data_IF_817056665653
#
_entry.id   IF_817056665653
#
_cell.length_a   1.000
_cell.length_b   1.000
_cell.length_c   1.000
_cell.angle_alpha   90.00
_cell.angle_beta   90.00
_cell.angle_gamma   90.00
#
_symmetry.space_group_name_H-M   'P 1'
#
loop_
_entity.id
_entity.type
_entity.pdbx_description
1 polymer ?
#
# COMPACT_ATOMS: atom_id res chain seq x y z
N UNK A 1 0.20 -17.95 12.34
CA UNK A 1 1.26 -16.73 11.83
C UNK A 1 1.05 -16.65 10.02
N UNK A 2 0.61 -18.02 9.44
CA UNK A 2 0.22 -17.55 7.79
C UNK A 2 -0.86 -17.06 7.50
N UNK A 3 -1.98 -16.87 8.78
CA UNK A 3 -3.30 -16.04 8.65
C UNK A 3 -3.11 -14.55 9.01
N UNK A 4 -1.99 -14.28 9.55
CA UNK A 4 -1.54 -12.98 10.01
C UNK A 4 -1.04 -12.12 8.92
N UNK A 5 -0.08 -13.12 8.22
CA UNK A 5 0.33 -12.76 6.85
C UNK A 5 -0.61 -12.41 5.74
N UNK A 6 -1.34 -13.39 5.71
CA UNK A 6 -2.20 -13.16 5.09
C UNK A 6 -3.48 -11.64 4.70
N UNK A 7 -3.83 -11.79 6.15
CA UNK A 7 -4.11 -10.43 6.44
C UNK A 7 -3.38 -8.96 6.57
N UNK A 8 -2.45 -8.92 6.72
CA UNK A 8 -1.43 -8.11 6.31
C UNK A 8 -1.54 -7.80 5.19
N UNK A 9 -1.05 -8.62 4.05
CA UNK A 9 -0.86 -8.44 2.52
C UNK A 9 -2.36 -8.20 2.18
N UNK A 10 -3.56 -8.30 2.40
CA UNK A 10 -4.85 -7.99 2.07
C UNK A 10 -4.91 -7.01 2.78
N UNK A 11 -4.61 -6.23 3.91
CA UNK A 11 -4.41 -4.98 4.31
C UNK A 11 -3.36 -3.64 3.80
N UNK A 12 -2.94 -4.50 2.88
CA UNK A 12 -2.01 -3.61 1.90
C UNK A 12 -2.80 -3.57 0.43
N UNK A 13 -3.31 -4.22 0.28
CA UNK A 13 -4.57 -4.39 -0.93
C UNK A 13 -5.47 -3.39 -0.95
N UNK A 14 -6.29 -3.64 0.20
CA UNK A 14 -6.95 -2.68 0.69
C UNK A 14 -6.60 -1.34 1.01
N UNK A 15 -5.73 -1.04 1.81
CA UNK A 15 -4.50 0.61 1.53
C UNK A 15 -4.28 0.94 0.50
N UNK A 16 -3.79 0.32 -0.38
CA UNK A 16 -3.65 0.66 -2.02
C UNK A 16 -5.22 1.29 -2.93
N UNK A 17 -5.92 0.46 -2.48
CA UNK A 17 -7.42 1.12 -3.19
C UNK A 17 -7.67 2.37 -2.45
N UNK A 18 -8.08 2.10 -1.37
CA UNK A 18 -8.33 3.42 -0.17
C UNK A 18 -7.29 4.47 -0.84
N UNK A 19 -5.75 4.57 -1.07
CA UNK A 19 -5.11 5.40 -2.02
C UNK A 19 -5.59 5.87 -2.41
N UNK A 20 -5.80 5.27 -3.85
CA UNK A 20 -6.79 5.89 -5.12
C UNK A 20 -7.33 6.56 -5.25
N UNK A 21 -8.52 6.05 -3.80
CA UNK A 21 -9.39 6.48 -3.54
C UNK A 21 -9.49 7.92 -3.28
N UNK A 22 -8.89 7.93 -2.06
CA UNK A 22 -8.50 9.22 -1.13
C UNK A 22 -7.99 10.84 -2.25
N UNK A 23 -7.10 10.16 -2.94
CA UNK A 23 -6.66 10.89 -4.65
C UNK A 23 -7.38 11.35 -5.17
N UNK A 24 -8.71 10.63 -5.79
CA UNK A 24 -9.64 11.21 -6.48
C UNK A 24 -10.30 11.98 -6.03
N UNK A 25 -10.78 11.39 -4.80
CA UNK A 25 -11.99 12.51 -3.85
C UNK A 25 -10.98 13.28 -3.29
N UNK A 26 -9.56 14.07 -2.82
CA UNK A 26 -9.45 15.64 -2.81
C UNK A 26 -9.01 16.12 -4.19
N UNK A 27 -8.61 15.51 -5.23
CA UNK A 27 -8.68 16.47 -6.58
C UNK A 27 -10.06 16.31 -7.22
N UNK A 28 -11.29 15.53 -7.15
CA UNK A 28 -12.04 15.95 -7.67
C UNK A 28 -12.91 17.26 -6.89
N UNK A 29 -12.57 17.49 -5.22
CA UNK A 29 -13.21 18.78 -4.58
C UNK A 29 -12.30 20.14 -5.15
N UNK A 30 -10.93 19.64 -5.21
CA UNK A 30 -10.29 20.87 -5.77
C UNK A 30 -10.21 21.18 -7.16
N UNK A 31 -11.19 20.53 -7.81
CA UNK A 31 -12.06 20.53 -9.09
C UNK A 31 -12.88 21.57 -9.35
N UNK A 32 -14.11 21.21 -8.10
CA UNK A 32 -15.16 21.93 -7.92
C UNK A 32 -15.04 23.60 -7.20
N UNK A 33 -13.95 23.73 -6.47
CA UNK A 33 -13.59 24.71 -5.79
C UNK A 33 -12.74 25.59 -6.96
N UNK A 34 -11.80 24.88 -7.62
CA UNK A 34 -11.88 25.95 -8.89
C UNK A 34 -12.67 26.65 -9.54
N UNK A 35 -13.86 25.40 -10.00
CA UNK A 35 -15.02 26.20 -11.07
C UNK A 35 -15.83 27.28 -10.16
N UNK A 36 -15.46 27.21 -8.87
CA UNK A 36 -16.24 28.49 -8.15
C UNK A 36 -15.68 29.59 -7.56
N UNK A 37 -14.24 29.66 -8.13
CA UNK A 37 -13.74 30.83 -8.40
C UNK A 37 -12.78 30.45 -7.25
N UNK A 38 -12.23 29.55 -6.82
CA UNK A 38 -10.86 29.42 -5.91
C UNK A 38 -9.57 29.34 -6.66
N UNK A 39 -8.52 29.92 -6.37
CA UNK A 39 -7.50 30.20 -7.16
C UNK A 39 -5.84 29.03 -6.17
N UNK A 40 -5.46 28.02 -7.24
CA UNK A 40 -4.76 27.44 -6.83
C UNK A 40 -3.28 27.92 -7.09
N UNK A 41 -2.65 28.80 -6.16
CA UNK A 41 -1.19 29.44 -6.31
C UNK A 41 -0.25 29.52 -5.16
N UNK A 42 0.20 29.94 -5.31
CA UNK A 42 1.44 30.01 -3.95
C UNK A 42 1.10 30.15 -2.53
N UNK A 43 0.09 30.98 -2.25
CA UNK A 43 0.16 31.63 -1.73
C UNK A 43 -1.55 30.42 -0.93
N UNK A 44 -2.36 29.93 -1.58
CA UNK A 44 -3.07 29.11 -0.99
C UNK A 44 -2.47 27.87 -1.22
N UNK A 45 -1.72 27.40 -1.39
CA UNK A 45 -0.27 26.26 -0.90
C UNK A 45 0.61 26.67 0.59
N UNK A 46 1.05 27.95 0.71
CA UNK A 46 1.13 27.92 1.82
C UNK A 46 0.10 28.61 3.27
N UNK A 47 -0.98 28.68 2.65
CA UNK A 47 -2.61 28.40 3.83
C UNK A 47 -2.63 26.92 3.97
N UNK A 48 -2.29 26.40 2.95
CA UNK A 48 -2.35 25.14 2.94
C UNK A 48 -1.68 24.39 4.21
N UNK A 49 -0.21 24.74 3.58
CA UNK A 49 0.67 24.59 4.82
C UNK A 49 0.36 24.57 6.15
N UNK A 50 0.34 25.92 6.50
CA UNK A 50 -0.67 26.59 7.78
C UNK A 50 -1.70 26.23 8.42
N UNK A 51 -2.29 24.91 7.96
CA UNK A 51 -3.10 24.56 8.34
C UNK A 51 -5.09 24.56 7.66
N UNK A 52 -5.17 25.24 6.65
CA UNK A 52 -6.38 26.17 6.30
C UNK A 52 -6.83 24.72 5.20
N UNK A 53 -8.03 24.62 4.88
CA UNK A 53 -8.59 23.95 4.30
C UNK A 53 -9.79 24.79 3.38
N UNK A 54 -9.14 25.24 2.33
CA UNK A 54 -10.16 25.74 1.02
C UNK A 54 -10.56 25.04 0.68
N UNK A 55 -10.79 23.59 0.33
CA UNK A 55 -11.96 22.90 0.39
C UNK A 55 -12.38 21.61 0.59
N UNK A 56 -13.07 20.71 1.17
CA UNK A 56 -13.75 20.16 2.27
C UNK A 56 -12.78 18.85 2.32
N UNK A 57 -12.56 18.32 1.21
CA UNK A 57 -12.36 16.87 0.45
C UNK A 57 -10.99 17.15 0.36
N UNK A 58 -10.26 18.14 0.62
CA UNK A 58 -8.39 18.71 0.53
C UNK A 58 -7.95 17.52 1.62
N UNK A 59 -9.36 16.87 2.55
CA UNK A 59 -9.04 15.91 3.66
C UNK A 59 -8.00 14.20 2.88
N UNK A 60 -8.75 14.24 1.51
CA UNK A 60 -8.39 12.98 1.18
C UNK A 60 -6.62 13.18 0.48
N UNK A 61 -6.63 14.22 -0.18
CA UNK A 61 -5.12 14.42 -0.67
C UNK A 61 -4.27 14.72 0.81
N UNK A 62 -4.75 14.88 1.79
CA UNK A 62 -3.79 14.27 3.15
C UNK A 62 -3.87 13.17 4.18
N UNK A 63 -4.89 12.63 3.94
CA UNK A 63 -4.71 11.16 3.79
C UNK A 63 -4.46 10.24 3.14
N UNK A 64 -4.49 10.64 1.90
CA UNK A 64 -3.46 9.70 0.70
C UNK A 64 -1.81 10.03 1.13
N UNK A 65 -1.17 11.40 1.20
CA UNK A 65 -0.14 11.44 1.93
C UNK A 65 0.25 10.72 2.51
N UNK A 66 -0.31 11.10 4.26
CA UNK A 66 -0.07 10.40 5.39
C UNK A 66 -0.40 8.87 5.81
N UNK A 67 -0.98 8.72 5.02
CA UNK A 67 -0.95 7.07 5.43
C UNK A 67 -0.12 6.49 4.21
N UNK A 68 0.36 6.89 2.76
CA UNK A 68 1.02 6.46 2.24
C UNK A 68 2.35 6.55 2.39
N UNK A 69 2.30 7.67 3.22
CA UNK A 69 3.99 7.58 3.78
C UNK A 69 4.55 6.92 5.06
N UNK A 70 3.56 6.81 6.11
CA UNK A 70 3.53 6.25 7.17
C UNK A 70 2.97 4.43 7.47
N UNK A 71 1.56 4.72 7.01
CA UNK A 71 0.74 3.69 7.25
C UNK A 71 1.04 2.52 6.40
N UNK A 72 1.18 2.84 5.13
CA UNK A 72 1.95 1.68 4.51
C UNK A 72 2.89 0.80 4.77
N UNK A 73 4.01 1.79 4.12
CA UNK A 73 5.22 1.60 4.64
C UNK A 73 5.60 0.30 6.02
N UNK A 74 4.79 0.44 7.16
CA UNK A 74 4.88 -0.03 8.41
C UNK A 74 4.24 -1.02 8.46
N UNK A 75 3.11 -1.20 7.59
CA UNK A 75 1.94 -2.56 7.52
C UNK A 75 3.11 -3.65 6.63
N UNK A 76 3.72 -2.65 5.16
CA UNK A 76 4.98 -3.68 5.05
C UNK A 76 5.89 -4.40 5.80
N UNK A 77 6.37 -3.32 6.24
CA UNK A 77 7.51 -3.60 7.49
C UNK A 77 7.34 -4.93 8.02
N UNK A 78 6.03 -5.09 8.71
CA UNK A 78 5.49 -5.75 9.86
C UNK A 78 5.28 -7.11 8.31
N UNK A 79 4.69 -7.02 7.03
CA UNK A 79 4.59 -8.18 6.42
C UNK A 79 5.85 -8.76 6.21
N UNK A 80 6.85 -7.96 6.34
CA UNK A 80 8.00 -9.12 6.27
C UNK A 80 8.86 -9.78 7.23
N UNK A 81 8.68 -8.99 8.47
CA UNK A 81 9.06 -9.56 9.63
C UNK A 81 8.29 -11.07 10.00
N UNK A 82 6.89 -10.88 9.84
CA UNK A 82 5.95 -12.14 9.87
C UNK A 82 6.47 -13.20 8.89
N UNK A 83 6.82 -12.78 7.42
CA UNK A 83 7.89 -13.56 6.20
C UNK A 83 8.58 -14.20 6.96
N UNK A 84 9.96 -13.05 8.01
CA UNK A 84 10.87 -14.23 8.28
C UNK A 84 10.56 -14.98 9.60
N UNK A 85 9.59 -14.67 10.43
CA UNK A 85 9.44 -15.56 11.44
C UNK A 85 8.19 -16.69 11.21
N UNK A 86 7.64 -17.11 10.12
CA UNK A 86 6.62 -17.69 9.92
C UNK A 86 7.31 -18.87 9.10
N UNK A 87 8.72 -18.61 8.44
CA UNK A 87 9.25 -18.91 7.76
C UNK A 87 8.62 -20.26 6.80
N UNK A 88 7.22 -20.22 5.92
CA UNK A 88 7.19 -21.11 4.64
C UNK A 88 7.29 -20.66 4.02
N UNK A 89 7.60 -21.52 2.46
CA UNK A 89 8.28 -21.41 1.83
C UNK A 89 7.49 -19.97 0.78
N UNK A 90 8.82 -19.51 0.40
CA UNK A 90 8.11 -18.16 -0.71
C UNK A 90 7.95 -16.87 0.27
N UNK A 91 7.17 -16.64 1.06
CA UNK A 91 6.99 -15.70 2.20
C UNK A 91 7.85 -14.77 1.55
N UNK A 92 8.92 -14.66 2.21
CA UNK A 92 10.10 -13.71 2.38
C UNK A 92 10.06 -13.54 0.84
N UNK A 93 10.06 -13.90 -0.14
CA UNK A 93 10.63 -12.83 -1.62
C UNK A 93 9.34 -12.39 -1.60
N UNK A 94 8.56 -12.67 -1.61
CA UNK A 94 7.08 -12.23 -1.63
C UNK A 94 6.60 -11.07 -0.92
N UNK A 95 6.82 -10.85 0.59
CA UNK A 95 7.30 -9.66 1.17
C UNK A 95 8.31 -8.55 0.90
N UNK A 96 9.52 -8.93 0.70
CA UNK A 96 10.64 -8.33 0.54
C UNK A 96 9.76 -7.01 -1.04
N UNK A 97 9.11 -8.13 -2.59
CA UNK A 97 8.92 -7.76 -3.45
C UNK A 97 7.81 -6.37 -3.07
N UNK A 98 6.88 -6.75 -2.16
CA UNK A 98 5.98 -5.61 -1.70
C UNK A 98 6.79 -4.52 -0.93
N UNK A 99 7.49 -4.91 -0.04
CA UNK A 99 8.43 -3.17 0.36
C UNK A 99 8.79 -2.33 -0.67
N UNK A 100 9.88 -3.52 -1.47
CA UNK A 100 10.69 -2.85 -2.61
C UNK A 100 9.34 -1.93 -3.19
N UNK A 101 8.56 -2.74 -3.66
CA UNK A 101 7.33 -1.43 -4.22
C UNK A 101 6.90 -0.88 -3.32
N UNK A 102 6.78 -0.98 -2.16
CA UNK A 102 6.41 0.50 -1.39
C UNK A 102 7.51 1.64 -1.30
N UNK A 103 8.83 1.09 -1.21
CA UNK A 103 10.06 2.18 -1.34
C UNK A 103 9.64 2.67 -2.73
N UNK A 104 9.63 2.39 -3.99
CA UNK A 104 9.63 2.95 -4.74
C UNK A 104 8.15 3.86 -5.02
N UNK A 105 7.32 3.29 -4.66
CA UNK A 105 5.76 3.95 -4.05
C UNK A 105 6.22 5.60 -3.72
N UNK A 106 6.67 5.19 -2.57
CA UNK A 106 6.69 6.64 -2.12
C UNK A 106 7.72 7.87 -2.60
N UNK A 107 8.91 6.97 -3.19
CA UNK A 107 9.85 7.85 -3.75
C UNK A 107 9.23 8.63 -4.87
N UNK A 108 8.77 7.49 -5.74
CA UNK A 108 7.78 8.39 -7.03
C UNK A 108 6.85 9.53 -7.01
N UNK A 109 5.97 9.10 -5.75
CA UNK A 109 5.20 10.15 -5.44
C UNK A 109 5.70 11.54 -4.63
N UNK A 110 6.91 11.48 -4.02
CA UNK A 110 7.57 12.65 -3.73
C UNK A 110 8.14 13.23 -4.95
N UNK A 111 8.86 12.69 -5.49
CA UNK A 111 9.36 12.97 -6.80
C UNK A 111 8.67 13.52 -7.75
N UNK A 112 7.54 12.79 -7.41
CA UNK A 112 5.99 13.57 -9.08
C UNK A 112 5.80 14.86 -8.47
N UNK A 113 5.73 15.64 -7.44
CA UNK A 113 5.70 16.91 -6.89
C UNK A 113 6.74 17.83 -7.96
N UNK A 114 7.74 17.23 -8.50
CA UNK A 114 8.70 18.20 -9.12
C UNK A 114 9.15 17.36 -10.25
N UNK A 115 8.86 16.45 -11.09
CA UNK A 115 8.63 15.57 -12.06
C UNK A 115 7.08 14.79 -12.31
N UNK A 116 6.55 15.58 -13.13
CA UNK A 116 5.43 14.77 -13.80
C UNK A 116 5.60 13.41 -14.15
N UNK A 117 6.18 13.44 -14.97
CA UNK A 117 6.27 11.97 -15.13
C UNK A 117 6.73 10.53 -14.19
N UNK A 118 7.18 10.95 -13.51
CA UNK A 118 7.40 10.52 -12.38
C UNK A 118 6.02 9.87 -11.36
N UNK A 119 5.02 11.03 -11.25
CA UNK A 119 3.76 10.42 -10.92
C UNK A 119 3.46 9.61 -11.89
N UNK A 120 3.28 9.21 -13.01
CA UNK A 120 2.70 8.50 -14.18
C UNK A 120 3.40 6.98 -13.44
N UNK A 121 4.55 7.07 -13.27
CA UNK A 121 4.95 6.13 -12.90
C UNK A 121 4.70 5.36 -11.40
N UNK A 122 4.44 6.61 -10.82
CA UNK A 122 4.14 6.22 -9.47
C UNK A 122 2.25 5.83 -9.25
N UNK A 123 1.42 5.94 -10.55
CA UNK A 123 0.13 4.91 -10.80
C UNK A 123 0.59 3.58 -11.26
N UNK A 124 1.09 3.51 -12.12
CA UNK A 124 1.75 2.00 -12.31
C UNK A 124 2.18 1.14 -11.23
N UNK A 125 3.58 1.79 -10.61
CA UNK A 125 3.82 0.97 -9.64
C UNK A 125 2.59 0.74 -8.57
N UNK A 126 1.59 1.48 -8.34
CA UNK A 126 0.38 1.15 -7.28
C UNK A 126 0.05 -0.01 -7.78
N UNK A 127 -0.34 -0.17 -8.78
CA UNK A 127 -0.93 -1.58 -9.34
C UNK A 127 0.10 -2.49 -9.21
N UNK A 128 1.33 -2.70 -9.73
CA UNK A 128 2.27 -3.02 -9.11
C UNK A 128 2.47 -3.94 -7.80
N UNK A 129 1.79 -2.82 -7.14
CA UNK A 129 1.91 -3.12 -5.87
C UNK A 129 0.61 -4.00 -5.28
N UNK A 130 -0.51 -3.67 -5.57
CA UNK A 130 -1.60 -3.96 -5.75
C UNK A 130 -1.60 -5.94 -5.76
N UNK A 131 -0.62 -6.09 -6.78
CA UNK A 131 -0.76 -7.38 -7.78
C UNK A 131 -0.10 -7.95 -6.90
N UNK A 132 1.25 -7.42 -6.34
CA UNK A 132 2.11 -8.24 -5.58
C UNK A 132 2.06 -8.09 -4.49
N UNK A 133 0.96 -7.79 -3.43
CA UNK A 133 -0.12 -7.92 -1.74
C UNK A 133 -1.11 -8.66 -2.07
N UNK A 134 -1.85 -8.79 -3.46
CA UNK A 134 -2.07 -9.61 -3.69
C UNK A 134 -1.73 -11.02 -3.92
N UNK A 135 -0.98 -11.38 -4.81
CA UNK A 135 -0.42 -12.76 -5.12
C UNK A 135 -0.13 -13.12 -3.67
N UNK A 136 1.21 -12.61 -2.87
CA UNK A 136 1.50 -12.49 -1.43
C UNK A 136 0.07 -13.49 -0.98
N UNK A 137 -0.80 -12.92 -0.24
CA UNK A 137 -2.01 -13.49 0.15
C UNK A 137 -2.29 -14.82 -0.11
N UNK A 138 -2.52 -14.70 -1.67
CA UNK A 138 -3.18 -15.66 -2.35
C UNK A 138 -2.04 -17.22 -2.21
N UNK A 139 -0.96 -16.89 -2.47
CA UNK A 139 -0.05 -18.04 -1.98
C UNK A 139 0.06 -18.37 -0.64
N UNK A 140 0.32 -17.81 0.63
CA UNK A 140 -0.35 -17.80 1.59
C UNK A 140 -1.42 -18.99 2.16
N UNK A 141 -2.39 -18.42 1.30
CA UNK A 141 -3.91 -19.23 1.72
C UNK A 141 -4.08 -20.48 0.87
N UNK A 142 -3.41 -20.56 -0.30
CA UNK A 142 -2.87 -22.23 -0.77
C UNK A 142 -2.14 -23.07 0.19
N UNK A 143 -0.75 -22.58 0.81
CA UNK A 143 0.17 -23.10 1.37
C UNK A 143 -0.44 -23.58 2.70
N UNK A 144 -1.34 -22.92 3.29
CA UNK A 144 -2.31 -23.48 4.14
C UNK A 144 -2.92 -24.66 4.44
N UNK A 145 -3.63 -24.74 3.01
CA UNK A 145 -4.11 -25.86 2.66
C UNK A 145 -4.05 -26.70 2.19
N UNK A 146 -2.56 -26.87 1.46
CA UNK A 146 -1.76 -28.21 1.44
C UNK A 146 -1.87 -29.42 2.91
N UNK A 147 -1.87 -30.43 2.27
CA UNK A 147 -2.58 -31.40 2.83
C UNK A 147 -0.93 -31.82 3.33
N UNK A 148 -0.98 -31.71 5.14
CA UNK A 148 0.30 -32.24 5.67
C UNK A 148 0.75 -33.39 5.52
N UNK A 149 1.87 -34.00 5.13
CA UNK A 149 2.48 -34.79 4.54
C UNK A 149 2.21 -35.94 6.01
N UNK A 150 1.59 -37.29 5.23
CA UNK A 150 1.45 -38.15 6.33
C UNK A 150 2.60 -38.55 7.38
N UNK A 151 3.02 -38.20 8.55
CA UNK A 151 3.52 -38.67 9.31
C UNK A 151 3.77 -40.26 9.70
N UNK A 152 4.40 -40.75 8.52
CA UNK A 152 4.68 -42.38 8.42
C UNK A 152 5.07 -42.88 9.40
N UNK A 153 3.84 -43.37 10.21
CA UNK A 153 4.18 -44.23 11.57
C UNK A 153 5.31 -45.21 11.54
N UNK A 154 6.23 -45.62 10.64
CA UNK A 154 7.21 -46.41 10.71
C UNK A 154 7.92 -46.43 12.19
N UNK A 155 7.11 -47.25 12.68
CA UNK A 155 7.85 -47.74 14.23
C UNK A 155 6.92 -48.88 15.01
N UNK A 156 6.24 -48.71 14.67
CA UNK A 156 5.20 -50.38 15.73
C UNK A 156 5.05 -51.55 15.22
N UNK A 157 5.98 -52.47 14.80
CA UNK A 157 6.04 -53.58 14.62
C UNK A 157 7.10 -54.43 14.44
N UNK A 158 8.31 -54.10 15.88
CA UNK A 158 9.01 -55.44 15.67
C UNK A 158 9.09 -55.82 17.69
#
# INVERSE_FOLDING_TARGET
MRTTYRVLAVLVCALVALQAAFHVWGTAGMGVWIDEGGVLDKATGEAIGAGERPWPELTGLLLHGMSGMFVIPLVALGLVVLALVARFPGAVPRALLVLALVVAQVTLGLLGHTYPQLAFLHGINALLLFTAAFTAQRHARVEASAPQPAVEVAGALR
#
